data_IF_378720428716
#
_entry.id   IF_378720428716
#
_cell.length_a   1.000
_cell.length_b   1.000
_cell.length_c   1.000
_cell.angle_alpha   90.00
_cell.angle_beta   90.00
_cell.angle_gamma   90.00
#
_symmetry.space_group_name_H-M   'P 1'
#
loop_
_entity.id
_entity.type
_entity.pdbx_description
1 polymer ?
#
# COMPACT_ATOMS: atom_id res chain seq x y z
N UNK A 1 1.88 -8.39 -24.02
CA UNK A 1 2.20 -7.22 -23.29
C UNK A 1 3.22 -6.24 -23.85
N UNK A 2 3.04 -5.05 -23.73
CA UNK A 2 4.50 -4.15 -24.37
C UNK A 2 5.62 -4.71 -24.06
N UNK A 3 6.60 -5.74 -24.68
CA UNK A 3 7.62 -5.89 -24.79
C UNK A 3 8.77 -4.90 -24.88
N UNK A 4 8.92 -4.16 -23.01
CA UNK A 4 9.53 -2.76 -23.07
C UNK A 4 10.95 -3.49 -22.63
N UNK A 5 11.73 -3.01 -23.96
CA UNK A 5 12.76 -2.90 -23.81
C UNK A 5 13.58 -1.95 -22.66
N UNK A 6 13.53 -2.18 -21.09
CA UNK A 6 14.44 -1.28 -20.02
C UNK A 6 15.70 -1.27 -19.75
N UNK A 7 16.97 -2.05 -20.78
CA UNK A 7 18.19 -2.19 -20.98
C UNK A 7 18.50 -0.98 -21.87
N UNK A 8 17.80 -0.86 -23.15
CA UNK A 8 17.78 0.32 -23.35
C UNK A 8 17.24 1.54 -23.24
N UNK A 9 16.36 1.18 -22.53
CA UNK A 9 15.57 2.71 -21.88
C UNK A 9 16.28 3.67 -20.60
N UNK A 10 17.02 2.56 -19.70
CA UNK A 10 18.24 2.55 -18.54
C UNK A 10 19.34 3.29 -19.24
N UNK A 11 20.07 3.02 -20.67
CA UNK A 11 21.40 3.38 -21.07
C UNK A 11 20.73 4.81 -21.47
N UNK A 12 20.01 5.03 -21.74
CA UNK A 12 19.61 6.70 -22.50
C UNK A 12 19.85 7.80 -21.40
N UNK A 13 19.24 7.54 -19.88
CA UNK A 13 19.19 8.21 -18.99
C UNK A 13 20.82 8.54 -18.68
N UNK A 14 20.63 9.80 -18.90
CA UNK A 14 22.47 9.89 -18.27
C UNK A 14 22.41 10.01 -16.95
N UNK A 15 23.93 9.97 -16.28
CA UNK A 15 23.96 9.95 -15.07
C UNK A 15 23.81 10.97 -14.40
N UNK A 16 23.73 11.99 -14.80
CA UNK A 16 23.34 13.81 -14.39
C UNK A 16 21.97 13.97 -15.15
N UNK A 17 21.19 13.38 -15.68
CA UNK A 17 19.84 13.53 -15.99
C UNK A 17 19.18 14.43 -15.01
N UNK A 18 18.57 15.62 -15.19
CA UNK A 18 17.51 16.29 -14.63
C UNK A 18 16.37 15.97 -14.16
N UNK A 19 14.98 16.42 -13.99
CA UNK A 19 13.83 16.43 -13.99
C UNK A 19 13.52 15.66 -15.53
N UNK A 20 13.65 16.52 -16.36
CA UNK A 20 13.03 16.36 -17.69
C UNK A 20 13.78 15.05 -18.56
N UNK A 21 15.01 14.97 -18.16
CA UNK A 21 15.15 13.81 -18.46
C UNK A 21 14.19 12.42 -18.06
N UNK A 22 14.25 12.67 -16.88
CA UNK A 22 13.75 10.98 -15.92
C UNK A 22 12.53 11.53 -16.68
N UNK A 23 11.58 12.36 -16.42
CA UNK A 23 10.10 12.55 -16.84
C UNK A 23 9.91 12.02 -18.46
N UNK A 24 10.70 12.02 -19.17
CA UNK A 24 10.85 12.10 -20.79
C UNK A 24 11.04 10.31 -21.00
N UNK A 25 12.32 9.92 -20.39
CA UNK A 25 13.18 9.00 -20.55
C UNK A 25 12.68 7.92 -20.18
N UNK A 26 12.24 8.42 -19.05
CA UNK A 26 11.38 6.95 -17.80
C UNK A 26 10.18 7.07 -17.39
N UNK A 27 9.28 7.92 -16.97
CA UNK A 27 8.61 7.89 -16.98
C UNK A 27 7.17 7.75 -17.96
N UNK A 28 7.28 8.06 -19.02
CA UNK A 28 6.47 7.77 -20.40
C UNK A 28 6.39 6.46 -20.72
N UNK A 29 7.82 5.56 -20.52
CA UNK A 29 7.82 4.14 -21.24
C UNK A 29 7.16 3.52 -19.61
N UNK A 30 7.51 4.13 -18.60
CA UNK A 30 7.31 3.14 -17.29
C UNK A 30 5.14 3.36 -17.15
N UNK A 31 4.55 4.70 -17.38
CA UNK A 31 2.97 4.89 -17.90
C UNK A 31 2.62 3.37 -18.39
N UNK A 32 2.95 3.41 -19.98
CA UNK A 32 3.15 2.35 -20.87
C UNK A 32 3.51 1.11 -20.17
N UNK A 33 4.25 0.84 -19.46
CA UNK A 33 4.79 -0.64 -18.51
C UNK A 33 3.94 -1.20 -17.77
N UNK A 34 2.82 0.45 -17.17
CA UNK A 34 1.76 0.26 -16.10
C UNK A 34 1.03 0.06 -16.71
N UNK A 35 0.83 0.04 -18.25
CA UNK A 35 -0.47 -0.19 -18.90
C UNK A 35 -1.37 0.83 -19.25
N UNK A 36 -1.23 2.19 -19.33
CA UNK A 36 -1.67 3.29 -19.97
C UNK A 36 -1.35 3.65 -21.18
N UNK A 37 -2.35 4.00 -22.04
CA UNK A 37 -1.79 5.07 -23.18
C UNK A 37 -1.79 6.43 -23.37
N UNK A 38 -1.21 6.74 -24.38
CA UNK A 38 -0.85 8.51 -24.53
C UNK A 38 -1.91 9.47 -23.99
N UNK A 39 -3.81 8.94 -23.96
CA UNK A 39 -4.80 9.34 -23.98
C UNK A 39 -4.63 9.68 -22.33
N UNK A 40 -4.11 8.59 -21.71
CA UNK A 40 -4.92 8.30 -20.28
C UNK A 40 -3.72 8.33 -19.17
N UNK A 41 -3.06 10.25 -19.68
CA UNK A 41 -1.98 10.53 -18.55
C UNK A 41 -1.74 12.10 -19.21
N UNK A 42 -1.42 12.73 -18.49
CA UNK A 42 -1.36 14.23 -18.12
C UNK A 42 -0.06 14.38 -17.46
N UNK A 43 0.97 15.66 -18.20
CA UNK A 43 2.06 15.89 -17.62
C UNK A 43 1.44 17.64 -16.79
N UNK A 44 1.66 18.12 -15.52
CA UNK A 44 1.62 19.43 -14.73
C UNK A 44 0.13 19.45 -14.41
N UNK A 45 -0.20 18.22 -13.36
CA UNK A 45 -1.86 17.79 -12.99
C UNK A 45 -2.22 18.75 -12.09
N UNK A 46 -2.85 19.84 -12.45
CA UNK A 46 -3.36 20.54 -11.61
C UNK A 46 -4.17 20.40 -10.18
N UNK A 47 -3.67 19.72 -9.50
CA UNK A 47 -4.33 18.92 -7.83
C UNK A 47 -5.62 19.77 -7.25
N UNK A 48 -5.52 21.11 -7.21
CA UNK A 48 -6.21 22.38 -6.71
C UNK A 48 -5.33 22.35 -5.41
N UNK A 49 -3.94 21.91 -4.93
CA UNK A 49 -3.04 22.25 -4.20
C UNK A 49 -1.42 22.79 -4.42
N UNK A 50 -1.72 23.13 -5.90
CA UNK A 50 0.00 22.65 -6.77
C UNK A 50 -0.35 21.79 -7.92
N UNK A 51 0.76 21.48 -8.44
CA UNK A 51 0.90 20.91 -10.04
C UNK A 51 1.88 20.07 -9.46
N UNK A 52 1.38 18.54 -9.74
CA UNK A 52 1.92 16.96 -9.91
C UNK A 52 2.44 16.48 -11.18
N UNK A 53 3.31 16.41 -11.42
CA UNK A 53 4.36 16.09 -12.51
C UNK A 53 4.00 15.31 -13.60
N UNK A 54 3.37 13.85 -13.15
CA UNK A 54 1.93 13.47 -14.09
C UNK A 54 0.79 13.05 -12.88
N UNK A 55 -0.21 12.58 -13.80
CA UNK A 55 -1.22 11.80 -13.36
C UNK A 55 -1.92 11.21 -14.90
N UNK A 56 -2.46 9.89 -14.42
CA UNK A 56 -3.21 8.96 -14.92
C UNK A 56 -3.96 8.40 -14.58
N UNK A 57 -5.34 8.34 -15.61
CA UNK A 57 -6.15 7.49 -15.70
C UNK A 57 -6.84 6.61 -16.54
N UNK A 58 -7.02 5.51 -16.38
CA UNK A 58 -7.79 5.12 -17.84
C UNK A 58 -9.07 5.81 -18.14
N UNK A 59 -9.16 5.69 -19.25
CA UNK A 59 -10.55 6.25 -20.62
C UNK A 59 -11.69 5.39 -19.90
N UNK A 60 -13.20 6.19 -20.00
CA UNK A 60 -14.37 5.90 -19.75
C UNK A 60 -15.12 6.25 -20.76
N UNK A 61 -15.36 5.36 -21.43
CA UNK A 61 -16.22 5.15 -22.95
C UNK A 61 -15.65 6.08 -23.64
N UNK A 62 -16.24 7.43 -24.17
CA UNK A 62 -15.36 8.74 -24.74
C UNK A 62 -14.97 9.63 -23.56
N UNK A 63 -15.11 9.36 -22.58
CA UNK A 63 -14.46 10.47 -21.81
C UNK A 63 -12.96 10.06 -21.27
N UNK A 64 -11.50 11.07 -22.24
CA UNK A 64 -10.35 10.72 -22.56
C UNK A 64 -9.72 11.42 -21.03
N UNK A 65 -8.97 11.03 -20.54
CA UNK A 65 -8.54 11.94 -19.41
C UNK A 65 -7.22 13.06 -20.05
N UNK A 66 -6.66 12.57 -21.10
CA UNK A 66 -5.68 13.83 -21.69
C UNK A 66 -7.03 15.26 -21.49
N UNK A 67 -8.05 15.18 -22.13
CA UNK A 67 -8.76 16.31 -22.46
C UNK A 67 -9.23 16.52 -21.11
N UNK A 68 -10.13 15.48 -20.07
CA UNK A 68 -10.96 16.22 -19.25
C UNK A 68 -10.11 16.28 -17.80
N UNK A 69 -8.81 16.08 -17.46
CA UNK A 69 -8.00 16.36 -16.78
C UNK A 69 -8.51 16.58 -15.04
N UNK A 70 -9.89 15.31 -15.06
CA UNK A 70 -10.45 14.89 -13.59
C UNK A 70 -10.27 13.74 -13.03
N UNK A 71 -10.08 13.40 -11.59
CA UNK A 71 -10.63 12.48 -10.98
C UNK A 71 -9.65 11.64 -11.26
N UNK A 72 -7.91 11.97 -11.22
CA UNK A 72 -7.26 10.98 -11.54
C UNK A 72 -7.05 9.53 -10.94
N UNK A 73 -6.53 8.54 -11.22
CA UNK A 73 -6.21 7.20 -9.83
C UNK A 73 -4.99 7.11 -10.11
N UNK A 74 -3.42 7.54 -10.43
CA UNK A 74 -2.43 7.28 -10.61
C UNK A 74 -1.79 8.58 -10.66
N UNK A 75 -1.02 8.93 -9.74
CA UNK A 75 -0.18 10.73 -9.29
C UNK A 75 1.46 9.69 -9.82
N UNK A 76 2.28 11.02 -10.11
CA UNK A 76 3.60 10.46 -10.01
C UNK A 76 4.17 12.15 -9.74
N UNK A 77 4.92 11.85 -8.47
CA UNK A 77 5.81 12.64 -7.74
C UNK A 77 7.75 12.53 -8.41
N UNK A 78 8.21 12.86 -9.57
CA UNK A 78 9.40 12.66 -10.18
C UNK A 78 10.52 13.79 -9.63
N UNK A 79 11.95 13.03 -9.51
CA UNK A 79 12.73 13.93 -9.49
C UNK A 79 14.10 13.71 -10.29
N UNK A 80 14.86 14.92 -11.11
CA UNK A 80 16.20 14.45 -11.48
C UNK A 80 17.15 13.02 -10.76
N UNK A 81 17.99 12.80 -11.53
CA UNK A 81 19.15 12.12 -10.47
C UNK A 81 19.59 13.14 -9.96
N UNK A 82 20.20 14.35 -10.51
CA UNK A 82 20.76 15.57 -10.37
C UNK A 82 19.96 16.98 -10.30
N UNK A 83 20.22 17.57 -9.61
CA UNK A 83 20.05 19.16 -9.07
C UNK A 83 20.89 20.23 -8.84
N UNK A 84 21.42 20.45 -10.01
CA UNK A 84 22.82 21.72 -10.06
C UNK A 84 23.83 20.38 -10.17
N UNK A 85 24.80 20.50 -8.51
CA UNK A 85 25.35 19.99 -8.45
C UNK A 85 25.62 18.56 -7.73
N UNK A 86 24.38 18.60 -6.63
CA UNK A 86 23.72 17.73 -6.24
C UNK A 86 22.81 16.87 -6.52
N UNK A 87 23.74 15.74 -5.93
CA UNK A 87 22.75 13.78 -6.58
C UNK A 87 21.45 13.99 -5.56
N UNK A 88 20.45 13.92 -6.43
CA UNK A 88 19.32 13.45 -5.09
C UNK A 88 19.23 12.25 -5.02
N UNK A 89 19.22 12.05 -3.54
CA UNK A 89 18.56 10.74 -2.74
C UNK A 89 17.78 10.50 -2.44
N UNK A 90 17.19 9.32 -2.93
CA UNK A 90 15.71 9.23 -2.40
C UNK A 90 15.63 7.47 -1.67
N UNK A 91 16.67 7.60 -1.04
CA UNK A 91 16.49 6.61 0.04
C UNK A 91 15.56 7.00 1.18
N UNK A 92 15.24 5.92 2.14
CA UNK A 92 13.89 6.15 3.30
C UNK A 92 15.16 7.01 4.69
N UNK A 93 15.83 7.34 4.94
CA UNK A 93 16.70 8.41 5.65
C UNK A 93 16.67 9.98 4.90
N UNK A 94 16.45 9.76 4.10
CA UNK A 94 17.26 10.85 3.02
C UNK A 94 16.21 12.25 3.37
N UNK A 95 16.58 13.31 3.63
CA UNK A 95 15.68 14.41 3.79
C UNK A 95 15.04 14.89 2.69
N UNK A 96 15.53 14.69 1.35
CA UNK A 96 14.51 14.72 0.22
C UNK A 96 13.72 14.02 0.02
N UNK A 97 13.79 12.41 0.53
CA UNK A 97 12.79 11.54 0.34
C UNK A 97 11.69 12.11 1.03
N UNK A 98 11.83 12.38 2.37
CA UNK A 98 10.93 12.77 3.39
C UNK A 98 10.17 14.16 2.87
N UNK A 99 10.54 15.24 2.44
CA UNK A 99 10.17 16.14 1.72
C UNK A 99 9.13 15.40 0.55
N UNK A 100 9.63 14.98 -0.78
CA UNK A 100 8.68 14.36 -1.67
C UNK A 100 7.71 13.46 -1.08
N UNK A 101 7.89 12.60 -0.32
CA UNK A 101 6.44 11.46 0.39
C UNK A 101 5.87 12.52 0.91
N UNK A 102 5.92 14.18 1.91
CA UNK A 102 5.28 14.60 2.07
C UNK A 102 4.30 15.11 0.63
N UNK A 103 4.90 15.70 0.15
CA UNK A 103 4.85 16.57 -1.29
C UNK A 103 3.42 15.68 -1.52
N UNK A 104 3.88 14.18 -2.10
CA UNK A 104 2.83 13.34 -2.67
C UNK A 104 1.78 13.17 -1.86
N UNK A 105 1.81 13.26 -0.65
CA UNK A 105 0.87 12.86 0.42
C UNK A 105 -0.15 14.10 0.75
N UNK A 106 0.07 15.08 0.53
CA UNK A 106 -0.80 16.32 0.15
C UNK A 106 -1.32 16.48 -0.92
N UNK A 107 -1.19 15.90 -2.42
CA UNK A 107 -1.34 15.39 -3.22
C UNK A 107 -2.40 15.31 -3.74
N UNK A 108 -1.93 13.61 -3.05
CA UNK A 108 -2.73 12.67 -2.86
C UNK A 108 -4.12 12.80 -2.50
N UNK A 109 -4.04 13.71 -1.32
CA UNK A 109 -4.98 14.29 -0.32
C UNK A 109 -5.68 15.36 -0.84
N UNK A 110 -5.48 16.42 -2.14
CA UNK A 110 -6.11 17.21 -2.81
C UNK A 110 -7.02 17.14 -3.11
N UNK A 111 -7.98 18.71 -3.66
CA UNK A 111 -9.93 18.39 -3.71
C UNK A 111 -9.90 17.75 -5.13
N UNK A 112 -8.50 17.83 -6.23
CA UNK A 112 -9.56 17.42 -7.68
C UNK A 112 -8.49 15.78 -7.92
N UNK A 113 -7.62 15.19 -6.40
CA UNK A 113 -7.61 13.79 -6.58
C UNK A 113 -8.13 13.09 -5.39
N UNK A 114 -9.70 13.39 -5.48
CA UNK A 114 -10.17 12.82 -5.02
C UNK A 114 -10.70 11.44 -5.32
N UNK A 115 -10.23 10.82 -6.34
CA UNK A 115 -10.26 9.40 -6.78
C UNK A 115 -9.15 8.75 -6.92
N UNK A 116 -7.86 9.31 -6.68
CA UNK A 116 -6.28 8.92 -6.65
C UNK A 116 -6.73 7.91 -5.79
N UNK A 117 -5.84 6.75 -6.25
CA UNK A 117 -5.40 5.37 -5.49
C UNK A 117 -4.13 4.86 -4.91
N UNK A 118 -3.43 5.62 -6.00
CA UNK A 118 -2.24 5.61 -6.28
C UNK A 118 -0.85 6.45 -5.96
N UNK A 119 0.09 6.92 -5.92
CA UNK A 119 0.71 7.61 -6.10
C UNK A 119 2.48 6.90 -6.37
N UNK A 120 3.41 7.72 -7.10
CA UNK A 120 4.54 7.09 -7.02
C UNK A 120 5.77 8.13 -6.91
N UNK A 121 6.68 7.85 -6.61
CA UNK A 121 7.91 8.72 -6.58
C UNK A 121 8.71 8.15 -7.15
N UNK A 122 9.91 8.67 -8.08
CA UNK A 122 10.88 8.09 -8.41
C UNK A 122 11.80 9.00 -9.09
N UNK A 123 13.11 8.40 -9.37
CA UNK A 123 14.00 9.50 -9.87
C UNK A 123 14.88 8.51 -10.76
N UNK A 124 14.25 7.48 -11.66
CA UNK A 124 14.98 6.57 -12.26
C UNK A 124 15.73 5.81 -11.80
N UNK A 125 16.16 5.97 -10.21
CA UNK A 125 17.17 5.31 -9.62
C UNK A 125 16.85 4.45 -8.43
N UNK A 126 16.01 5.14 -7.93
CA UNK A 126 14.91 4.97 -7.09
C UNK A 126 13.22 4.66 -7.23
N UNK A 127 12.82 3.91 -6.87
CA UNK A 127 10.83 4.02 -7.48
C UNK A 127 10.81 3.19 -6.17
N UNK A 128 9.18 4.21 -5.60
CA UNK A 128 8.37 3.31 -4.46
C UNK A 128 6.89 3.48 -4.58
N UNK A 129 6.08 2.81 -4.92
CA UNK A 129 4.54 2.96 -4.93
C UNK A 129 4.20 3.37 -3.46
N UNK A 130 3.12 4.20 -3.46
CA UNK A 130 2.16 4.76 -2.05
C UNK A 130 0.61 4.35 -2.33
N UNK A 131 0.03 3.99 -1.54
CA UNK A 131 -1.83 3.76 -1.59
C UNK A 131 -2.21 4.57 -0.84
N UNK A 132 -3.28 5.36 -1.57
CA UNK A 132 -4.77 5.93 -0.51
C UNK A 132 -5.26 5.21 -0.20
N UNK A 133 -5.69 5.27 1.08
CA UNK A 133 -6.85 4.36 1.87
C UNK A 133 -7.98 5.25 2.53
N UNK A 134 -8.44 5.86 1.88
CA UNK A 134 -9.58 6.56 2.45
C UNK A 134 -8.82 8.41 2.48
N UNK A 135 -8.46 8.64 3.98
CA UNK A 135 -7.82 9.90 4.39
C UNK A 135 -6.33 9.46 4.83
N UNK A 136 -5.90 8.27 4.15
CA UNK A 136 -4.30 7.85 4.61
C UNK A 136 -3.74 7.44 3.49
N UNK A 137 -2.23 7.60 3.48
CA UNK A 137 -1.32 7.32 2.48
C UNK A 137 -0.38 6.42 2.97
N UNK A 138 -0.14 5.41 2.75
CA UNK A 138 1.39 4.50 3.05
C UNK A 138 1.68 4.04 1.49
N UNK A 139 3.09 4.11 2.45
CA UNK A 139 3.80 3.04 0.96
C UNK A 139 3.16 1.47 1.13
N UNK A 140 3.43 0.89 -0.34
CA UNK A 140 2.58 -0.22 -0.80
C UNK A 140 3.70 -0.95 -1.18
N UNK A 141 5.01 -0.45 -1.30
CA UNK A 141 6.31 -0.98 -1.77
C UNK A 141 7.37 -0.46 -0.49
N UNK A 142 8.57 -1.13 -0.62
CA UNK A 142 10.12 -0.29 -0.19
C UNK A 142 10.41 -0.02 -0.68
N UNK A 143 10.84 1.13 -0.74
CA UNK A 143 11.80 1.61 -1.77
C UNK A 143 12.98 0.67 -2.47
N UNK A 144 12.73 0.69 -3.97
CA UNK A 144 13.64 -0.31 -4.67
C UNK A 144 14.74 0.65 -5.48
N UNK A 145 15.79 -0.04 -5.49
CA UNK A 145 16.78 0.18 -6.23
C UNK A 145 16.71 -0.25 -7.87
N UNK A 146 16.88 0.53 -8.85
CA UNK A 146 16.20 -0.03 -10.13
C UNK A 146 17.79 0.04 -10.51
N UNK A 147 17.91 -1.23 -11.42
CA UNK A 147 19.09 -1.83 -12.44
C UNK A 147 18.61 -2.64 -13.81
N UNK A 148 19.51 -2.87 -14.43
CA UNK A 148 18.89 -3.51 -15.60
C UNK A 148 18.45 -4.98 -14.99
N UNK A 149 18.84 -5.55 -14.37
CA UNK A 149 18.76 -7.16 -13.38
C UNK A 149 17.10 -7.03 -13.14
N UNK A 150 16.40 -5.75 -12.50
CA UNK A 150 15.71 -5.97 -11.27
C UNK A 150 14.44 -5.31 -11.92
N UNK A 151 14.26 -3.98 -12.63
CA UNK A 151 13.38 -3.46 -13.69
C UNK A 151 12.33 -3.98 -13.65
N UNK A 152 12.08 -5.28 -14.06
CA UNK A 152 11.24 -5.59 -15.62
C UNK A 152 10.35 -6.61 -13.82
N UNK A 153 11.18 -7.26 -12.87
CA UNK A 153 10.41 -7.40 -11.97
C UNK A 153 9.53 -6.49 -11.37
N UNK A 154 9.92 -5.28 -11.10
CA UNK A 154 9.67 -4.07 -10.07
C UNK A 154 8.30 -3.53 -10.75
N UNK A 155 8.68 -3.36 -11.75
CA UNK A 155 7.34 -2.43 -12.72
C UNK A 155 6.03 -3.67 -12.93
N UNK A 156 6.58 -4.67 -13.36
CA UNK A 156 5.23 -5.87 -12.96
C UNK A 156 5.08 -6.05 -11.58
N UNK A 157 5.62 -6.14 -10.16
CA UNK A 157 5.33 -5.92 -9.12
C UNK A 157 4.21 -4.76 -8.69
N UNK A 158 4.69 -3.36 -9.25
CA UNK A 158 4.00 -2.67 -9.19
C UNK A 158 2.58 -2.07 -9.50
N UNK A 159 2.36 -2.80 -11.33
CA UNK A 159 1.36 -3.23 -12.06
C UNK A 159 0.54 -3.99 -11.43
N UNK A 160 0.82 -5.21 -11.06
CA UNK A 160 0.46 -6.45 -10.27
C UNK A 160 -0.63 -5.51 -8.91
N UNK A 161 -0.06 -4.94 -8.11
CA UNK A 161 -0.64 -3.99 -6.54
C UNK A 161 -1.97 -3.06 -7.69
N UNK A 162 -1.40 -2.11 -8.49
CA UNK A 162 -1.90 -1.26 -8.92
C UNK A 162 -3.55 -1.36 -9.85
N UNK A 163 -3.13 -2.91 -10.25
CA UNK A 163 -4.26 -3.51 -10.77
C UNK A 163 -5.29 -4.36 -10.04
N UNK A 164 -4.98 -4.89 -8.58
CA UNK A 164 -5.18 -5.79 -7.79
C UNK A 164 -5.25 -5.13 -6.39
N UNK A 165 -5.67 -4.10 -6.53
CA UNK A 165 -5.82 -2.83 -4.59
C UNK A 165 -6.30 -4.11 -3.86
N UNK A 166 -5.67 -4.21 -3.08
CA UNK A 166 -5.88 -4.74 -1.58
C UNK A 166 -7.14 -4.12 -0.88
N UNK A 167 -7.94 -5.15 -0.68
CA UNK A 167 -9.10 -4.26 -0.17
C UNK A 167 -9.39 -3.57 1.14
N UNK A 168 -8.52 -4.41 2.08
CA UNK A 168 -8.04 -3.59 3.48
C UNK A 168 -6.81 -3.58 3.55
N UNK A 169 -6.90 -2.36 4.54
CA UNK A 169 -5.79 -1.52 5.30
C UNK A 169 -5.44 -2.94 6.69
N UNK A 170 -4.26 -2.94 6.10
CA UNK A 170 -3.44 -4.12 7.24
C UNK A 170 -2.46 -3.28 7.90
N UNK A 171 -2.62 -3.39 9.10
CA UNK A 171 -2.09 -2.47 10.08
C UNK A 171 -1.49 -3.31 11.12
N UNK A 172 -0.08 -3.47 11.39
CA UNK A 172 0.73 -4.70 12.57
C UNK A 172 1.18 -3.36 13.72
N UNK A 173 0.77 -3.65 14.44
CA UNK A 173 0.90 -2.98 15.93
C UNK A 173 1.82 -4.11 16.73
N UNK A 174 3.55 -3.59 16.49
CA UNK A 174 4.67 -4.64 17.12
C UNK A 174 5.31 -3.46 18.03
N UNK A 175 5.88 -4.14 18.98
CA UNK A 175 6.94 -3.75 19.97
C UNK A 175 7.43 -5.03 20.62
N UNK A 176 8.99 -4.45 20.40
CA UNK A 176 10.04 -5.85 21.22
C UNK A 176 9.46 -5.80 22.91
N UNK A 177 9.07 -4.86 23.61
CA UNK A 177 8.82 -4.47 25.17
C UNK A 177 7.72 -5.11 25.23
N UNK A 178 7.44 -6.02 26.03
CA UNK A 178 6.07 -5.78 27.52
C UNK A 178 5.41 -4.92 27.89
N UNK A 179 4.04 -4.96 28.12
CA UNK A 179 3.42 -4.07 29.02
C UNK A 179 3.11 -2.69 28.19
N UNK A 180 3.70 -2.58 27.28
CA UNK A 180 3.75 -0.86 26.53
C UNK A 180 2.39 -0.53 25.36
N UNK A 181 1.36 -1.91 25.82
CA UNK A 181 0.11 -1.12 25.57
C UNK A 181 -0.36 -1.34 23.86
N UNK A 182 0.27 -2.81 23.40
CA UNK A 182 0.35 -3.23 22.01
C UNK A 182 -1.25 -3.61 22.17
N UNK A 183 -1.42 -4.64 22.75
CA UNK A 183 -2.74 -5.30 22.79
C UNK A 183 -4.15 -4.61 22.94
N UNK A 184 -3.82 -3.07 24.26
CA UNK A 184 -4.49 -2.35 24.41
C UNK A 184 -4.87 -1.61 23.48
N UNK A 185 -3.93 -0.79 22.59
CA UNK A 185 -4.30 -0.40 21.50
C UNK A 185 -4.85 -1.36 20.20
N UNK A 186 -4.22 -2.19 19.83
CA UNK A 186 -5.12 -3.05 18.82
C UNK A 186 -6.75 -3.33 19.07
N UNK A 187 -6.77 -3.77 20.20
CA UNK A 187 -8.37 -3.89 21.20
C UNK A 187 -9.20 -2.63 20.66
N UNK A 188 -8.72 -1.22 21.45
CA UNK A 188 -9.20 -0.12 21.38
C UNK A 188 -9.18 0.71 19.80
N UNK A 189 -8.37 0.40 18.70
CA UNK A 189 -8.67 1.02 17.32
C UNK A 189 -8.83 0.16 16.65
N UNK A 190 -9.57 -1.34 16.95
CA UNK A 190 -10.83 -1.96 16.44
C UNK A 190 -12.29 -1.29 16.78
N UNK A 191 -12.55 -1.43 17.72
CA UNK A 191 -13.40 -1.13 18.50
C UNK A 191 -13.82 0.21 18.05
N UNK A 192 -12.96 1.08 18.02
CA UNK A 192 -13.26 2.69 17.32
C UNK A 192 -13.63 2.49 16.18
N UNK A 193 -12.85 2.04 15.18
CA UNK A 193 -13.39 1.62 13.45
C UNK A 193 -14.66 0.88 13.38
N UNK A 194 -14.86 0.54 14.30
CA UNK A 194 -15.64 -0.39 14.47
C UNK A 194 -17.23 0.50 14.25
N UNK A 195 -17.04 1.33 15.52
CA UNK A 195 -17.93 2.22 16.07
C UNK A 195 -18.53 3.37 14.50
N UNK A 196 -17.45 3.27 13.88
CA UNK A 196 -17.22 4.10 12.58
C UNK A 196 -17.53 3.67 11.71
N UNK A 197 -18.48 2.38 11.64
CA UNK A 197 -19.56 1.78 10.59
C UNK A 197 -17.81 0.85 9.75
N UNK A 198 -16.76 0.86 10.47
CA UNK A 198 -15.57 -0.03 9.31
C UNK A 198 -15.96 -1.38 10.33
N UNK A 199 -15.51 -2.08 8.76
CA UNK A 199 -15.24 -3.61 8.97
C UNK A 199 -14.20 -3.92 9.50
N UNK A 200 -13.89 -4.61 10.75
CA UNK A 200 -12.42 -5.04 11.15
C UNK A 200 -12.26 -5.88 11.58
N UNK A 201 -11.02 -6.83 11.09
CA UNK A 201 -10.84 -8.01 11.54
C UNK A 201 -9.38 -8.00 12.49
N UNK A 202 -9.62 -8.31 13.44
CA UNK A 202 -8.40 -8.66 14.59
C UNK A 202 -7.59 -9.23 14.29
N UNK A 203 -6.27 -9.90 13.96
CA UNK A 203 -5.39 -10.92 14.11
C UNK A 203 -4.49 -10.99 15.05
N UNK A 204 -4.89 -11.79 16.22
CA UNK A 204 -4.09 -11.98 17.12
C UNK A 204 -3.02 -12.95 17.18
N UNK A 205 -1.46 -12.49 16.69
CA UNK A 205 -0.47 -13.30 16.48
C UNK A 205 0.40 -13.58 17.51
N UNK A 206 0.38 -13.07 18.58
CA UNK A 206 1.12 -13.85 20.12
C UNK A 206 0.38 -14.81 20.66
N UNK A 207 1.21 -15.83 19.47
CA UNK A 207 1.14 -17.56 20.18
C UNK A 207 1.70 -17.53 22.10
N UNK A 208 2.63 -16.18 22.58
CA UNK A 208 3.35 -16.42 24.11
C UNK A 208 2.21 -16.35 25.21
N UNK A 209 1.44 -15.04 25.03
CA UNK A 209 0.84 -14.50 25.69
C UNK A 209 -0.68 -14.26 25.89
N UNK A 210 -0.89 -14.50 24.54
CA UNK A 210 -2.60 -14.61 23.90
C UNK A 210 -3.75 -13.75 24.56
N UNK A 211 -2.48 -12.39 25.07
CA UNK A 211 -3.77 -10.84 25.60
C UNK A 211 -4.77 -11.06 25.48
N UNK A 212 -4.92 -10.61 24.38
CA UNK A 212 -5.72 -10.06 23.27
C UNK A 212 -6.92 -11.30 23.29
N UNK A 213 -6.28 -12.70 23.01
CA UNK A 213 -7.70 -13.72 23.20
C UNK A 213 -8.28 -13.95 24.73
N UNK A 214 -7.27 -13.76 25.48
CA UNK A 214 -8.11 -13.68 27.10
C UNK A 214 -8.47 -12.59 27.59
N UNK A 215 -8.00 -11.60 27.09
CA UNK A 215 -8.69 -10.15 27.70
C UNK A 215 -10.62 -10.09 27.12
N UNK A 216 -10.49 -10.78 25.72
CA UNK A 216 -11.75 -10.35 25.29
C UNK A 216 -12.79 -11.96 25.62
N UNK A 217 -12.10 -12.90 26.57
CA UNK A 217 -13.14 -14.03 27.15
C UNK A 217 -13.25 -15.24 26.23
N UNK A 218 -12.25 -15.26 24.76
CA UNK A 218 -12.84 -15.46 23.65
C UNK A 218 -12.07 -17.60 24.16
N UNK A 219 -12.62 -18.01 23.76
CA UNK A 219 -11.83 -19.86 23.05
C UNK A 219 -11.32 -19.64 22.04
N UNK A 220 -10.05 -20.85 21.71
CA UNK A 220 -9.95 -21.35 20.84
C UNK A 220 -10.51 -21.85 20.32
N UNK A 221 -10.94 -21.77 18.81
CA UNK A 221 -11.70 -22.52 17.76
C UNK A 221 -11.32 -23.53 17.54
N UNK A 222 -12.10 -24.70 16.89
CA UNK A 222 -12.02 -25.84 16.46
C UNK A 222 -10.63 -25.98 15.79
N UNK A 223 -10.84 -25.24 14.36
CA UNK A 223 -10.09 -24.72 13.61
C UNK A 223 -9.08 -23.44 13.84
N UNK A 224 -7.62 -23.63 14.48
CA UNK A 224 -6.65 -23.06 14.85
C UNK A 224 -5.97 -21.96 13.77
N UNK A 225 -5.78 -21.36 13.32
CA UNK A 225 -4.92 -20.04 12.65
C UNK A 225 -3.67 -21.08 12.23
N UNK A 226 -3.16 -21.46 13.22
CA UNK A 226 -1.53 -22.36 12.97
C UNK A 226 -1.78 -23.78 12.25
N UNK A 227 -2.91 -24.03 11.92
CA UNK A 227 -3.52 -25.66 11.32
C UNK A 227 -3.60 -25.11 10.07
N UNK A 228 -4.44 -24.12 9.41
CA UNK A 228 -4.41 -23.12 8.39
C UNK A 228 -2.85 -23.28 7.60
N UNK A 229 -2.03 -22.52 8.23
CA UNK A 229 -0.84 -21.76 7.71
C UNK A 229 0.00 -22.98 7.65
N UNK A 230 -0.48 -24.48 8.07
CA UNK A 230 0.29 -25.50 7.78
C UNK A 230 -0.17 -26.08 6.69
N UNK A 231 -1.35 -26.38 6.55
CA UNK A 231 -2.12 -26.74 5.38
C UNK A 231 -3.18 -26.55 4.96
N UNK A 232 -2.58 -26.23 3.29
CA UNK A 232 -3.93 -25.71 2.54
C UNK A 232 -5.32 -25.96 2.37
N UNK A 233 -5.43 -26.88 2.81
CA UNK A 233 -7.08 -27.66 2.94
C UNK A 233 -7.87 -26.97 3.24
N UNK A 234 -7.57 -26.23 4.71
CA UNK A 234 -8.10 -25.82 5.67
C UNK A 234 -8.39 -24.17 5.24
N UNK A 235 -9.84 -23.44 5.65
CA UNK A 235 -10.34 -22.48 5.12
C UNK A 235 -10.06 -21.62 6.35
N UNK A 236 -9.06 -20.51 6.64
CA UNK A 236 -8.87 -19.43 7.26
C UNK A 236 -9.96 -18.74 7.89
N UNK A 237 -11.21 -18.58 7.09
CA UNK A 237 -12.37 -18.43 7.65
C UNK A 237 -13.57 -18.74 8.75
N UNK A 238 -13.01 -20.14 8.83
CA UNK A 238 -13.35 -20.89 9.90
C UNK A 238 -12.56 -20.57 11.33
N UNK A 239 -11.62 -20.54 11.32
CA UNK A 239 -10.93 -19.34 12.56
C UNK A 239 -11.57 -17.83 12.69
N UNK A 240 -11.85 -17.53 12.40
CA UNK A 240 -13.26 -16.19 12.69
C UNK A 240 -14.08 -16.17 13.12
N UNK A 241 -14.08 -15.59 13.86
CA UNK A 241 -15.06 -15.11 15.70
C UNK A 241 -15.45 -14.12 15.41
N UNK A 242 -16.83 -13.56 15.70
CA UNK A 242 -17.20 -12.19 16.45
C UNK A 242 -17.33 -11.84 17.81
N UNK A 243 -16.59 -10.98 17.82
CA UNK A 243 -16.46 -10.20 19.26
C UNK A 243 -17.84 -9.41 19.44
N UNK A 244 -19.01 -9.31 20.18
CA UNK A 244 -19.98 -8.69 20.54
C UNK A 244 -19.72 -8.13 22.08
N UNK A 245 -20.67 -7.05 22.12
CA UNK A 245 -20.72 -6.58 23.31
C UNK A 245 -22.29 -6.42 23.92
N UNK A 246 -22.80 -6.00 25.03
CA UNK A 246 -24.07 -6.26 25.33
C UNK A 246 -24.29 -4.64 25.89
N UNK A 247 -25.26 -4.19 25.08
CA UNK A 247 -25.50 -3.17 24.94
C UNK A 247 -25.89 -2.43 26.44
N UNK A 248 -27.00 -1.12 26.86
CA UNK A 248 -27.94 -0.75 27.63
C UNK A 248 -29.20 -1.72 27.49
N UNK A 249 -29.71 -1.96 26.52
CA UNK A 249 -31.02 -2.43 26.26
C UNK A 249 -30.44 -3.99 26.38
N UNK A 250 -29.65 -4.28 26.69
CA UNK A 250 -29.30 -6.31 26.96
C UNK A 250 -29.01 -6.53 25.99
N UNK A 251 -28.93 -6.21 24.62
CA UNK A 251 -29.08 -6.25 22.76
C UNK A 251 -27.11 -6.45 22.85
N UNK A 252 -26.92 -7.56 21.86
CA UNK A 252 -26.02 -7.81 21.86
C UNK A 252 -25.57 -6.86 20.16
N UNK A 253 -24.48 -6.77 20.56
CA UNK A 253 -23.93 -5.72 19.20
C UNK A 253 -22.47 -5.91 18.73
N UNK A 254 -22.44 -6.77 17.58
CA UNK A 254 -21.30 -6.36 17.04
C UNK A 254 -20.16 -5.52 16.74
N UNK A 255 -19.25 -5.91 16.97
CA UNK A 255 -17.96 -4.63 16.99
C UNK A 255 -17.15 -4.97 16.24
N UNK A 256 -16.30 -6.23 16.52
CA UNK A 256 -15.97 -6.81 14.80
C UNK A 256 -15.60 -8.45 15.06
N UNK A 257 -14.59 -8.20 13.98
CA UNK A 257 -14.48 -10.12 13.98
C UNK A 257 -13.13 -10.11 14.08
N UNK A 258 -12.48 -11.09 14.91
CA UNK A 258 -11.23 -11.82 14.94
C UNK A 258 -10.91 -13.26 14.58
N UNK A 259 -9.42 -13.45 14.62
CA UNK A 259 -8.94 -14.68 14.69
C UNK A 259 -8.07 -14.40 15.95
N UNK A 260 -8.37 -15.80 17.06
CA UNK A 260 -7.53 -16.01 18.02
C UNK A 260 -6.29 -16.39 18.04
N UNK A 261 -5.03 -16.15 18.72
CA UNK A 261 -4.15 -16.99 18.65
C UNK A 261 -4.42 -18.56 19.56
N UNK A 262 -3.20 -19.34 18.80
CA UNK A 262 -3.30 -20.50 19.49
C UNK A 262 -1.88 -20.40 19.63
N UNK A 263 -1.69 -21.95 20.56
CA UNK A 263 -0.25 -22.27 20.83
C UNK A 263 0.23 -22.88 19.65
N UNK A 264 -0.14 -23.07 18.63
CA UNK A 264 0.93 -23.91 17.86
C UNK A 264 1.06 -22.85 16.83
N UNK A 265 1.13 -21.73 17.01
CA UNK A 265 1.45 -20.63 16.24
C UNK A 265 3.14 -20.70 16.49
N UNK A 266 3.64 -20.98 17.72
CA UNK A 266 5.09 -20.98 18.60
C UNK A 266 5.87 -21.80 17.59
N UNK A 267 5.16 -22.84 16.94
CA UNK A 267 5.83 -24.40 16.36
C UNK A 267 5.68 -24.11 15.08
N UNK A 268 5.59 -22.71 14.66
CA UNK A 268 5.73 -23.25 12.91
C UNK A 268 7.19 -21.91 12.40
N UNK A 269 7.31 -23.28 12.01
CA UNK A 269 8.96 -23.01 11.53
C UNK A 269 8.59 -22.19 9.84
N UNK A 270 8.10 -22.46 9.08
CA UNK A 270 7.75 -22.38 7.67
C UNK A 270 6.67 -22.19 7.74
N UNK A 271 5.83 -21.22 7.02
CA UNK A 271 4.41 -20.72 6.56
C UNK A 271 4.75 -21.71 4.82
N UNK A 272 3.87 -22.35 4.73
CA UNK A 272 3.35 -23.03 3.42
C UNK A 272 2.34 -22.24 3.23
N UNK A 273 1.60 -21.99 3.32
CA UNK A 273 -0.18 -21.23 2.46
C UNK A 273 0.17 -19.44 2.76
N UNK A 274 0.02 -19.02 1.58
CA UNK A 274 -0.18 -17.59 1.80
C UNK A 274 -1.77 -17.46 1.08
N UNK A 275 -2.50 -16.82 2.71
CA UNK A 275 -3.64 -16.68 2.32
C UNK A 275 -4.50 -15.52 1.50
N UNK A 276 -5.35 -15.33 0.75
CA UNK A 276 -6.30 -14.08 0.27
C UNK A 276 -7.34 -13.93 1.24
N UNK A 277 -7.62 -13.18 1.79
CA UNK A 277 -9.01 -12.76 2.69
C UNK A 277 -10.04 -12.17 1.96
#
# INVERSE_FOLDING_TARGET
MLNIDWNTILDKIPPNAGEPDVEDKFVKPLLAALGFSDDEWVQQFATGKGEEDFAARKNDGNDRFSFSKINPYLLFEVKGIVAGNTVINLSETSPKYKQTKEQLKKYLLAPNCQTAQWGIITNSIYIQLFRRHGKVVIPATRIFFIDKSNINEIVNYIRLLIANPPKALTVCIYNDKGGVGKTTTAINLAAILAKNKKKVLVVDFDPQQADLTESLGLEEGKVKLSNCLAERTLNVRDTIRTFKLVDKSRKEVKVFDFIPSDSGLAKIKTIKTVFSL
#
